data_IF_068178797926
#
_entry.id   IF_068178797926
#
_cell.length_a   1.000
_cell.length_b   1.000
_cell.length_c   1.000
_cell.angle_alpha   90.00
_cell.angle_beta   90.00
_cell.angle_gamma   90.00
#
_symmetry.space_group_name_H-M   'P 1'
#
loop_
_entity.id
_entity.type
_entity.pdbx_description
1 polymer ?
#
# COMPACT_ATOMS: atom_id res chain seq x y z
N UNK A 1 -2.62 8.91 -8.75
CA UNK A 1 -1.63 8.80 -7.65
C UNK A 1 -0.58 10.00 -7.79
N UNK A 2 -0.79 11.34 -7.26
CA UNK A 2 0.84 11.87 -7.33
C UNK A 2 1.31 11.45 -6.17
N UNK A 3 2.76 10.77 -6.52
CA UNK A 3 3.61 11.07 -4.99
C UNK A 3 4.96 11.00 -5.18
N UNK A 4 5.49 11.98 -6.49
CA UNK A 4 6.52 12.84 -6.90
C UNK A 4 7.19 13.52 -5.66
N UNK A 5 6.48 13.81 -4.59
CA UNK A 5 7.11 14.72 -3.58
C UNK A 5 7.27 13.57 -2.37
N UNK A 6 6.94 12.36 -2.47
CA UNK A 6 7.17 11.51 -0.85
C UNK A 6 8.56 11.62 -0.59
N UNK A 7 9.50 11.29 -1.12
CA UNK A 7 10.81 10.63 -1.50
C UNK A 7 11.58 11.95 -0.67
N UNK A 8 11.22 13.25 -0.34
CA UNK A 8 11.81 14.39 0.30
C UNK A 8 11.15 14.86 1.83
N UNK A 9 10.40 14.28 2.06
CA UNK A 9 9.67 14.34 3.21
C UNK A 9 10.19 13.45 4.47
N UNK A 10 10.60 14.12 5.87
CA UNK A 10 10.44 12.88 6.89
C UNK A 10 9.22 11.58 7.10
N UNK A 11 10.64 10.49 6.99
CA UNK A 11 9.60 9.29 7.34
C UNK A 11 8.07 9.31 8.07
N UNK A 12 7.89 9.65 9.11
CA UNK A 12 6.59 10.00 9.61
C UNK A 12 5.35 11.35 8.44
N UNK A 13 5.89 11.82 7.69
CA UNK A 13 5.21 12.41 6.84
C UNK A 13 4.78 11.15 5.49
N UNK A 14 5.82 10.93 5.17
CA UNK A 14 5.52 9.78 4.51
C UNK A 14 4.80 8.98 4.51
N UNK A 15 4.64 8.55 6.00
CA UNK A 15 4.00 7.23 6.24
C UNK A 15 2.10 7.80 6.69
N UNK A 16 2.15 8.96 6.96
CA UNK A 16 1.00 9.84 7.48
C UNK A 16 0.14 9.86 5.81
N UNK A 17 0.93 10.57 4.72
CA UNK A 17 0.64 9.94 3.53
C UNK A 17 0.23 8.81 2.78
N UNK A 18 0.22 7.63 3.25
CA UNK A 18 0.13 6.24 3.11
C UNK A 18 -0.79 6.20 3.69
N UNK A 19 -1.09 6.58 4.95
CA UNK A 19 -2.48 6.53 5.91
C UNK A 19 -3.55 7.19 4.76
N UNK A 20 -3.73 8.71 4.62
CA UNK A 20 -4.53 9.21 3.92
C UNK A 20 -5.14 8.34 2.79
N UNK A 21 -3.88 7.53 1.90
CA UNK A 21 -4.35 6.77 0.78
C UNK A 21 -5.19 5.38 0.88
N UNK A 22 -5.59 5.39 2.63
CA UNK A 22 -6.15 3.92 2.85
C UNK A 22 -7.63 4.32 2.81
N UNK A 23 -8.05 5.29 2.38
CA UNK A 23 -9.57 5.44 2.33
C UNK A 23 -10.38 4.97 1.06
N UNK A 24 -11.33 4.19 1.47
CA UNK A 24 -12.24 3.87 0.32
C UNK A 24 -13.43 4.29 -0.02
N UNK A 25 -13.90 5.44 -0.09
CA UNK A 25 -15.15 6.37 -0.44
C UNK A 25 -15.05 6.27 -2.13
N UNK A 26 -16.24 6.14 -2.44
CA UNK A 26 -16.91 5.68 -3.70
C UNK A 26 -16.41 7.14 -4.45
N UNK A 27 -16.12 6.88 -5.86
CA UNK A 27 -15.56 8.23 -6.66
C UNK A 27 -14.21 8.79 -6.34
N UNK A 28 -13.64 8.13 -5.09
CA UNK A 28 -12.31 8.98 -4.18
C UNK A 28 -11.35 8.11 -4.00
N UNK A 29 -11.26 6.60 -5.60
CA UNK A 29 -9.89 5.81 -4.97
C UNK A 29 -8.64 5.88 -4.28
N UNK A 30 -8.60 5.16 -3.52
CA UNK A 30 -7.32 4.88 -2.48
C UNK A 30 -6.90 3.55 -2.78
N UNK A 31 -5.92 3.55 -2.42
CA UNK A 31 -5.20 2.08 -2.01
C UNK A 31 -5.83 1.36 -2.59
N UNK A 32 -6.43 0.68 -1.77
CA UNK A 32 -7.44 -0.54 -2.52
C UNK A 32 -8.18 -0.46 -3.36
N UNK A 33 -8.68 0.50 -3.88
CA UNK A 33 -9.20 0.98 -5.24
C UNK A 33 -8.06 0.82 -6.24
N UNK A 34 -6.99 1.36 -6.02
CA UNK A 34 -6.26 1.16 -6.98
C UNK A 34 -5.86 -0.61 -7.15
N UNK A 35 -6.08 -1.15 -6.12
CA UNK A 35 -5.70 -3.03 -6.39
C UNK A 35 -6.48 -3.64 -6.94
N UNK A 36 -8.31 -3.39 -6.75
CA UNK A 36 -9.31 -3.54 -7.17
C UNK A 36 -9.06 -3.35 -8.84
N UNK A 37 -9.16 -1.91 -9.14
CA UNK A 37 -9.05 -1.47 -10.91
C UNK A 37 -7.98 -1.88 -11.60
N UNK A 38 -6.94 -2.38 -10.77
CA UNK A 38 -5.92 -3.19 -11.45
C UNK A 38 -5.82 -4.82 -11.56
N UNK A 39 -6.59 -5.25 -10.66
CA UNK A 39 -7.23 -6.71 -10.83
C UNK A 39 -8.28 -7.02 -12.00
N UNK A 40 -9.38 -5.83 -12.14
CA UNK A 40 -10.25 -5.43 -13.07
C UNK A 40 -9.67 -5.60 -14.52
N UNK A 41 -8.51 -5.00 -14.31
CA UNK A 41 -8.03 -4.21 -15.68
C UNK A 41 -7.08 -5.62 -16.46
N UNK A 42 -6.29 -6.40 -15.27
CA UNK A 42 -5.79 -7.64 -15.84
C UNK A 42 -6.65 -9.01 -16.50
N UNK A 43 -8.02 -9.02 -14.79
CA UNK A 43 -8.80 -9.98 -16.04
C UNK A 43 -9.32 -9.73 -17.28
N UNK A 44 -9.70 -8.38 -17.34
CA UNK A 44 -10.06 -7.96 -18.69
C UNK A 44 -9.02 -8.25 -20.50
N UNK A 45 -7.93 -7.79 -19.76
CA UNK A 45 -6.64 -8.10 -20.61
C UNK A 45 -6.76 -9.97 -20.67
N UNK A 46 -6.68 -10.85 -19.90
CA UNK A 46 -6.68 -12.00 -20.11
C UNK A 46 -7.74 -12.47 -20.71
N UNK A 47 -9.32 -12.43 -20.46
CA UNK A 47 -10.30 -12.79 -20.89
C UNK A 47 -10.40 -12.12 -22.60
N UNK A 48 -9.82 -10.88 -23.22
CA UNK A 48 -9.70 -10.74 -24.14
C UNK A 48 -8.41 -11.31 -25.11
N UNK A 49 -7.60 -11.72 -24.21
CA UNK A 49 -6.72 -12.98 -25.06
C UNK A 49 -7.27 -14.49 -24.98
N UNK A 50 -7.78 -14.50 -24.23
CA UNK A 50 -8.55 -16.27 -24.10
C UNK A 50 -9.68 -15.77 -25.38
N UNK A 51 -10.47 -14.76 -26.08
CA UNK A 51 -11.55 -15.22 -27.18
C UNK A 51 -10.31 -15.00 -28.39
N UNK A 52 -9.58 -14.37 -28.61
CA UNK A 52 -8.56 -14.32 -29.66
C UNK A 52 -7.82 -15.92 -29.69
N UNK A 53 -7.55 -16.42 -28.61
CA UNK A 53 -6.56 -18.29 -28.58
C UNK A 53 -8.02 -18.79 -29.12
N UNK A 54 -9.22 -18.27 -28.85
CA UNK A 54 -10.46 -19.34 -29.60
C UNK A 54 -10.51 -19.04 -30.71
N UNK A 55 -10.34 -18.38 -31.40
CA UNK A 55 -10.22 -17.33 -32.78
C UNK A 55 -11.12 -16.22 -33.00
N UNK A 56 -12.13 -15.97 -31.57
CA UNK A 56 -12.90 -15.10 -31.75
C UNK A 56 -12.47 -13.36 -32.11
N UNK A 57 -13.39 -12.92 -32.31
CA UNK A 57 -12.93 -11.28 -32.51
C UNK A 57 -12.56 -10.31 -31.11
N UNK A 58 -11.69 -9.97 -31.12
CA UNK A 58 -11.62 -8.72 -29.49
C UNK A 58 -10.36 -7.84 -30.26
N UNK A 59 -10.35 -6.80 -29.57
CA UNK A 59 -9.85 -5.23 -29.28
C UNK A 59 -8.33 -5.67 -29.28
N UNK A 60 -7.70 -4.89 -30.08
CA UNK A 60 -5.81 -4.75 -29.50
C UNK A 60 -5.72 -4.83 -28.02
N UNK A 61 -4.87 -5.33 -27.37
CA UNK A 61 -4.37 -5.32 -26.13
C UNK A 61 -3.23 -3.97 -26.22
N UNK A 62 -3.53 -2.96 -25.58
CA UNK A 62 -2.44 -2.12 -25.13
C UNK A 62 -1.63 -2.24 -24.08
N UNK A 63 -0.29 -2.76 -24.83
CA UNK A 63 0.50 -3.68 -23.71
C UNK A 63 1.55 -2.54 -23.37
N UNK A 64 1.55 -1.51 -24.06
CA UNK A 64 2.17 -0.02 -23.09
C UNK A 64 0.89 0.17 -21.33
N UNK A 65 -0.15 0.14 -21.93
CA UNK A 65 -1.46 0.54 -20.76
C UNK A 65 -1.24 -0.68 -19.48
N UNK A 66 -1.05 -2.27 -20.31
CA UNK A 66 -0.83 -3.23 -19.28
C UNK A 66 0.46 -2.97 -18.42
N UNK A 67 1.67 -2.55 -19.05
CA UNK A 67 2.93 -2.87 -18.52
C UNK A 67 2.96 -1.29 -17.28
N UNK A 68 2.13 -0.38 -17.59
CA UNK A 68 1.60 0.85 -17.06
C UNK A 68 1.00 0.37 -15.22
N UNK A 69 0.28 -0.41 -15.81
CA UNK A 69 -0.35 -0.66 -14.52
C UNK A 69 0.09 -1.32 -13.96
N UNK A 70 0.64 -2.62 -14.28
CA UNK A 70 1.53 -3.21 -13.49
C UNK A 70 2.52 -2.50 -12.69
N UNK A 71 2.87 -1.89 -13.30
CA UNK A 71 4.69 -0.88 -12.81
C UNK A 71 3.45 -0.31 -11.12
N UNK A 72 2.97 0.61 -11.80
CA UNK A 72 2.09 1.28 -10.74
C UNK A 72 1.48 0.33 -9.27
N UNK A 73 0.74 -0.44 -9.68
CA UNK A 73 0.68 -1.85 -8.71
C UNK A 73 1.79 -2.41 -7.92
N UNK A 74 2.83 -2.84 -8.95
CA UNK A 74 3.84 -3.35 -7.99
C UNK A 74 4.78 -2.41 -7.53
N UNK A 75 4.89 -1.42 -8.02
CA UNK A 75 5.88 -0.28 -7.66
C UNK A 75 5.73 0.65 -6.81
N UNK A 76 4.61 1.02 -6.70
CA UNK A 76 3.80 1.66 -5.23
C UNK A 76 2.70 1.15 -4.84
N UNK A 77 1.65 0.62 -4.89
CA UNK A 77 0.58 0.23 -4.28
C UNK A 77 0.82 -1.19 -2.78
N UNK A 78 1.90 -1.85 -3.59
CA UNK A 78 2.23 -3.25 -2.95
C UNK A 78 3.27 -2.41 -1.88
N UNK A 79 4.12 -1.85 -2.29
CA UNK A 79 5.44 -0.77 -1.43
C UNK A 79 4.58 -0.35 0.12
N UNK A 80 3.54 0.67 -0.72
CA UNK A 80 2.88 0.86 0.19
C UNK A 80 1.97 0.00 1.16
N UNK A 81 1.14 -0.69 0.81
CA UNK A 81 1.05 -2.15 1.66
C UNK A 81 1.92 -2.87 2.78
N UNK A 82 3.00 -3.17 2.12
CA UNK A 82 3.85 -3.73 2.83
C UNK A 82 4.33 -2.84 4.03
N UNK A 83 4.61 -1.48 3.88
CA UNK A 83 4.66 -0.29 4.87
C UNK A 83 3.54 -0.34 5.78
N UNK A 84 2.34 -0.35 5.72
CA UNK A 84 0.86 -0.04 6.35
C UNK A 84 0.86 -1.37 7.17
N UNK A 85 1.33 -2.46 6.56
CA UNK A 85 0.89 -4.05 7.44
C UNK A 85 1.81 -3.66 8.47
N UNK A 86 3.43 -3.24 8.45
CA UNK A 86 4.59 -3.17 9.24
C UNK A 86 3.79 -2.16 10.17
N UNK A 87 3.48 -0.92 9.88
CA UNK A 87 3.02 0.35 10.80
C UNK A 87 1.80 -0.37 11.27
N UNK A 88 0.53 -1.04 11.21
CA UNK A 88 0.09 -1.68 11.88
C UNK A 88 0.20 -2.61 12.90
N UNK A 89 1.26 -3.49 12.57
CA UNK A 89 1.87 -4.33 13.69
C UNK A 89 2.51 -3.54 14.75
N UNK A 90 3.01 -2.41 14.74
CA UNK A 90 3.51 -1.65 16.05
C UNK A 90 2.67 -0.43 16.25
N UNK A 91 1.43 -0.22 15.52
CA UNK A 91 0.46 0.64 16.37
C UNK A 91 -1.23 0.61 15.30
N UNK A 92 -1.88 -0.41 15.82
CA UNK A 92 -3.16 -0.93 15.15
C UNK A 92 -4.02 0.07 14.62
N UNK A 93 -3.84 1.20 15.76
CA UNK A 93 -5.41 2.11 15.86
C UNK A 93 -4.96 2.96 14.54
N UNK A 94 -3.79 3.15 14.31
CA UNK A 94 -3.96 4.15 12.79
C UNK A 94 -4.53 3.78 11.12
N UNK A 95 -4.48 1.82 11.32
CA UNK A 95 -5.56 1.38 9.88
C UNK A 95 -6.89 1.53 10.48
N UNK A 96 -7.83 2.56 9.73
CA UNK A 96 -8.95 2.71 10.13
C UNK A 96 -9.53 1.49 9.52
N UNK A 97 -10.90 1.12 10.65
CA UNK A 97 -11.58 0.49 9.47
C UNK A 97 -12.82 0.80 8.78
N UNK A 98 -13.19 -0.02 7.59
CA UNK A 98 -13.84 0.70 6.37
C UNK A 98 -14.90 1.91 6.77
N UNK A 99 -15.76 1.48 8.44
CA UNK A 99 -16.37 2.94 8.51
C UNK A 99 -15.84 4.48 8.59
N UNK A 100 -14.85 4.25 9.06
CA UNK A 100 -13.67 5.17 9.60
C UNK A 100 -13.17 5.85 8.42
N UNK A 101 -12.45 5.09 7.49
CA UNK A 101 -11.80 5.63 5.87
C UNK A 101 -12.52 5.92 5.24
N UNK A 102 -13.05 7.34 5.30
CA UNK A 102 -13.81 7.84 4.75
C UNK A 102 -12.68 8.99 3.43
N UNK A 103 -12.78 10.22 2.69
CA UNK A 103 -11.65 10.50 2.22
C UNK A 103 -11.76 11.45 2.86
N UNK A 104 -13.01 12.13 3.40
CA UNK A 104 -12.25 13.20 4.72
C UNK A 104 -11.94 13.22 5.87
N UNK A 105 -12.39 12.36 6.30
CA UNK A 105 -11.91 11.42 7.68
C UNK A 105 -10.50 11.25 7.43
N UNK A 106 -9.99 10.33 6.76
CA UNK A 106 -8.62 10.50 6.20
C UNK A 106 -7.60 10.99 5.60
N UNK A 107 -8.36 12.63 5.41
CA UNK A 107 -7.30 13.95 5.17
C UNK A 107 -6.75 14.19 6.20
N UNK A 108 -7.18 13.87 7.32
CA UNK A 108 -7.33 14.75 8.77
C UNK A 108 -5.87 14.06 9.15
N UNK A 109 -5.93 12.44 9.06
CA UNK A 109 -5.07 11.65 9.67
C UNK A 109 -3.26 11.77 9.81
N UNK A 110 -2.87 11.55 10.57
CA UNK A 110 -1.16 12.38 10.56
C UNK A 110 -0.85 10.69 11.78
N UNK A 111 -0.07 10.65 11.82
CA UNK A 111 1.17 10.02 13.02
C UNK A 111 1.31 11.14 13.73
N UNK A 112 0.88 11.03 15.03
CA UNK A 112 0.91 12.00 15.77
C UNK A 112 2.18 11.69 17.36
N UNK A 113 2.52 12.59 17.85
CA UNK A 113 4.30 12.36 18.51
C UNK A 113 4.20 11.10 19.71
N UNK A 114 3.14 10.30 20.42
CA UNK A 114 3.32 9.09 20.51
C UNK A 114 3.05 8.35 19.41
N UNK A 115 2.67 7.73 18.40
CA UNK A 115 2.89 7.03 17.39
C UNK A 115 4.54 6.69 16.58
N UNK A 116 4.72 8.57 17.15
CA UNK A 116 5.83 8.61 16.26
C UNK A 116 7.09 7.56 16.74
N UNK A 117 6.93 7.78 18.19
CA UNK A 117 7.76 7.57 19.92
C UNK A 117 7.77 5.56 19.96
N UNK A 118 6.67 5.33 18.98
CA UNK A 118 6.25 4.08 19.31
C UNK A 118 7.17 3.37 17.64
N UNK A 119 6.67 3.97 16.54
CA UNK A 119 7.36 3.14 15.56
C UNK A 119 8.68 3.48 15.41
N UNK A 120 9.43 4.65 16.01
CA UNK A 120 10.89 4.80 16.41
C UNK A 120 11.50 3.72 17.06
N UNK A 121 10.82 3.60 18.70
CA UNK A 121 10.99 2.04 18.77
C UNK A 121 11.16 1.16 18.49
N UNK A 122 10.17 0.45 17.72
CA UNK A 122 10.51 -0.29 16.49
C UNK A 122 11.03 -0.68 15.26
N UNK A 123 11.60 1.02 15.01
CA UNK A 123 12.62 1.02 14.05
C UNK A 123 14.16 0.49 14.81
N UNK A 124 14.04 1.42 16.03
CA UNK A 124 15.59 0.49 16.56
C UNK A 124 15.62 -0.83 17.13
N UNK A 125 14.72 -1.46 17.53
CA UNK A 125 14.33 -2.79 17.85
C UNK A 125 14.77 -3.73 16.35
N UNK A 126 14.14 -3.59 15.54
CA UNK A 126 14.56 -3.69 13.95
C UNK A 126 16.05 -3.59 13.65
N UNK A 127 16.31 -2.33 13.62
CA UNK A 127 17.66 -2.12 13.21
C UNK A 127 18.68 -3.41 14.89
N UNK A 128 18.70 -3.44 15.56
CA UNK A 128 19.37 -3.91 16.68
C UNK A 128 19.13 -5.51 16.25
N UNK A 129 17.86 -6.33 15.94
CA UNK A 129 17.49 -7.56 15.46
C UNK A 129 18.42 -8.23 14.36
N UNK A 130 18.61 -6.89 13.19
CA UNK A 130 19.09 -7.04 12.18
C UNK A 130 20.93 -6.53 12.23
N UNK A 131 21.00 -6.84 13.23
CA UNK A 131 22.62 -6.24 13.45
C UNK A 131 23.21 -4.98 12.34
N UNK A 132 22.12 -3.65 12.12
CA UNK A 132 22.61 -2.91 11.70
C UNK A 132 23.60 -2.09 12.08
N UNK A 133 24.26 -1.37 11.35
CA UNK A 133 25.40 -0.40 11.42
C UNK A 133 24.51 0.47 12.75
N UNK A 134 25.86 1.59 13.61
CA UNK A 134 25.16 2.28 14.40
C UNK A 134 25.10 3.41 13.62
N UNK A 135 25.71 4.05 12.26
CA UNK A 135 25.32 4.80 11.36
C UNK A 135 23.88 4.60 10.50
N UNK A 136 23.30 3.46 10.25
CA UNK A 136 22.46 3.07 9.93
C UNK A 136 21.35 3.93 10.01
N UNK A 137 20.39 4.98 9.02
CA UNK A 137 19.37 5.60 9.22
C UNK A 137 17.99 5.02 9.86
N UNK A 138 17.69 3.62 10.21
CA UNK A 138 17.28 3.50 11.19
C UNK A 138 17.13 3.37 12.43
N UNK A 139 18.53 3.78 12.87
CA UNK A 139 18.34 4.82 14.01
C UNK A 139 18.49 5.61 14.79
N UNK A 140 18.08 6.62 13.58
CA UNK A 140 17.79 7.92 13.82
C UNK A 140 16.32 8.32 13.00
N UNK A 141 14.97 7.99 13.15
CA UNK A 141 14.07 8.06 12.11
C UNK A 141 13.84 9.42 11.66
N UNK A 142 15.21 10.79 12.13
CA UNK A 142 14.50 12.30 11.77
C UNK A 142 15.37 12.25 10.09
N UNK A 143 16.63 10.84 10.10
CA UNK A 143 17.26 10.82 8.67
C UNK A 143 16.12 9.51 8.16
N UNK A 144 15.62 8.76 8.67
CA UNK A 144 15.12 7.85 7.71
C UNK A 144 14.01 8.25 7.00
N UNK A 145 14.30 7.46 5.57
CA UNK A 145 12.64 7.92 4.70
C UNK A 145 11.93 6.40 4.49
N UNK A 146 10.52 6.48 3.80
CA UNK A 146 10.18 5.21 3.41
C UNK A 146 10.87 4.45 2.89
N UNK A 147 11.72 4.66 1.96
CA UNK A 147 12.19 3.75 1.17
C UNK A 147 13.67 2.89 1.95
N UNK A 148 14.50 3.34 3.07
CA UNK A 148 14.82 2.57 3.74
C UNK A 148 13.99 1.36 4.69
N UNK A 149 12.77 1.85 5.10
CA UNK A 149 12.26 1.06 5.72
C UNK A 149 11.44 0.02 4.58
N UNK A 150 11.54 0.43 3.18
CA UNK A 150 11.31 -0.58 2.27
C UNK A 150 11.83 -1.42 2.17
N UNK A 151 13.45 -1.11 2.12
CA UNK A 151 14.48 -1.95 1.86
C UNK A 151 14.36 -3.02 2.84
N UNK A 152 14.17 -2.66 3.73
CA UNK A 152 14.63 -3.02 5.33
C UNK A 152 13.58 -4.02 5.49
N UNK A 153 12.27 -4.31 5.32
CA UNK A 153 11.05 -4.73 5.04
C UNK A 153 10.84 -6.04 4.26
N UNK A 154 11.81 -5.46 3.00
CA UNK A 154 12.10 -6.82 2.39
C UNK A 154 13.09 -7.99 2.46
N UNK A 155 13.75 -7.50 3.31
CA UNK A 155 14.60 -8.66 3.93
C UNK A 155 13.73 -9.15 5.06
N UNK A 156 13.17 -8.91 5.14
CA UNK A 156 12.27 -9.59 6.37
C UNK A 156 11.32 -10.74 6.12
N UNK A 157 11.47 -11.56 5.57
CA UNK A 157 10.65 -12.73 4.68
C UNK A 157 9.32 -13.13 5.96
N UNK A 158 9.59 -13.38 7.15
CA UNK A 158 8.51 -13.75 7.82
C UNK A 158 7.98 -12.68 9.13
N UNK A 159 8.85 -11.48 8.89
CA UNK A 159 7.56 -10.33 9.85
C UNK A 159 6.66 -9.74 9.16
N UNK A 160 5.81 -8.56 9.38
CA UNK A 160 4.70 -8.37 9.09
C UNK A 160 5.55 -7.04 8.00
N UNK A 161 4.56 -7.18 7.06
CA UNK A 161 5.19 -6.37 5.50
C UNK A 161 6.36 -7.05 5.13
N UNK A 162 6.95 -8.06 4.98
CA UNK A 162 7.59 -9.06 4.57
C UNK A 162 7.27 -10.22 3.38
N UNK A 163 6.23 -10.57 4.23
CA UNK A 163 5.34 -11.71 3.51
C UNK A 163 4.65 -11.88 2.14
N UNK A 164 4.49 -12.60 1.94
CA UNK A 164 3.16 -12.42 0.22
C UNK A 164 1.94 -11.35 0.65
N UNK A 165 2.11 -10.52 -0.78
CA UNK A 165 0.76 -9.40 -0.47
C UNK A 165 -0.65 -9.94 0.01
N UNK A 166 -0.62 -11.09 -0.78
CA UNK A 166 -2.08 -12.07 -0.50
C UNK A 166 -2.29 -12.28 1.11
N UNK A 167 -1.28 -12.41 1.47
CA UNK A 167 -1.48 -12.52 3.02
C UNK A 167 -2.20 -11.06 3.93
N UNK A 168 -1.27 -10.32 3.45
CA UNK A 168 -1.59 -8.59 3.50
C UNK A 168 -2.97 -8.41 3.91
N UNK A 169 -3.44 -8.44 2.49
CA UNK A 169 -4.71 -8.38 1.67
C UNK A 169 -5.86 -8.64 2.23
N UNK A 170 -5.48 -10.51 3.28
CA UNK A 170 -6.39 -11.30 3.39
C UNK A 170 -6.65 -10.62 5.27
N UNK A 171 -5.60 -10.34 5.34
CA UNK A 171 -5.59 -9.87 7.56
C UNK A 171 -6.11 -8.60 7.52
N UNK A 172 -6.63 -8.85 8.67
CA UNK A 172 -7.76 -7.42 9.02
C UNK A 172 -6.33 -6.32 9.36
N UNK A 173 -7.02 -5.29 9.05
CA UNK A 173 -7.85 -4.71 7.86
C UNK A 173 -8.13 -4.15 6.88
N UNK A 174 -6.93 -4.76 6.23
CA UNK A 174 -6.76 -4.38 5.44
C UNK A 174 -8.06 -5.51 3.92
N UNK A 175 -8.87 -6.95 4.66
CA UNK A 175 -9.70 -7.54 3.87
C UNK A 175 -10.77 -6.70 4.10
N UNK A 176 -11.20 -5.92 5.11
CA UNK A 176 -12.34 -5.39 5.03
C UNK A 176 -12.46 -4.36 4.20
N UNK A 177 -11.05 -3.48 4.75
CA UNK A 177 -10.70 -2.14 3.05
C UNK A 177 -10.70 -2.50 2.14
N UNK A 178 -10.26 -3.49 1.55
CA UNK A 178 -10.03 -4.21 0.65
C UNK A 178 -12.02 -4.46 0.15
N UNK A 179 -12.68 -5.32 0.38
CA UNK A 179 -14.18 -5.67 0.20
C UNK A 179 -14.77 -4.19 0.40
N UNK A 180 -14.37 -3.32 1.05
CA UNK A 180 -15.29 -2.16 0.89
C UNK A 180 -14.86 -1.32 -0.10
N UNK A 181 -13.42 -1.09 -0.92
CA UNK A 181 -13.09 -0.60 -1.54
C UNK A 181 -13.44 -1.37 -3.27
N UNK A 182 -13.86 -2.85 -3.20
CA UNK A 182 -14.27 -3.26 -4.37
C UNK A 182 -15.72 -3.11 -4.12
N UNK A 183 -16.33 -3.02 -3.56
CA UNK A 183 -18.12 -2.48 -3.77
C UNK A 183 -18.18 -1.28 -4.18
N UNK A 184 -16.99 -0.33 -3.53
CA UNK A 184 -17.40 1.40 -4.01
C UNK A 184 -16.83 1.18 -5.44
N UNK A 185 -15.82 0.66 -6.04
CA UNK A 185 -14.96 0.54 -7.42
C UNK A 185 -16.41 0.22 -8.13
N UNK A 186 -17.12 -1.20 -8.07
CA UNK A 186 -17.59 -1.77 -9.06
C UNK A 186 -19.22 -0.98 -8.81
N UNK A 187 -20.06 -0.03 -8.03
CA UNK A 187 -21.18 0.41 -7.93
C UNK A 187 -20.96 2.13 -9.18
N UNK A 188 -19.52 1.94 -9.56
CA UNK A 188 -19.07 3.26 -10.27
C UNK A 188 -19.16 2.85 -11.61
N UNK A 189 -18.50 1.19 -12.01
CA UNK A 189 -18.49 0.91 -13.34
C UNK A 189 -19.53 0.11 -13.66
N UNK A 190 -20.69 -0.50 -12.89
CA UNK A 190 -21.85 -1.47 -13.20
C UNK A 190 -23.08 -0.03 -12.70
#
# INVERSE_FOLDING_TARGET
MRTDTLDTLSLFTQLSTMLKLCRVTAGCQGLFGAVVVSAMYHDGVKRTKDVRERGGQAGPNNNAKTTRMTNIAKNKVHLYLRQLCWMHSVVPHLIKAPAEASFDAMQKINVETDEQKLLTQALRCMADEYALPSSHPSRDPIKATASVLRKQLQRMSKRPGGGPLASILNSSPFRELLVEAKKNVLARYM
#
